data_IF_897662515963
#
_entry.id   IF_897662515963
#
_cell.length_a   1.000
_cell.length_b   1.000
_cell.length_c   1.000
_cell.angle_alpha   90.00
_cell.angle_beta   90.00
_cell.angle_gamma   90.00
#
_symmetry.space_group_name_H-M   'P 1'
#
loop_
_entity.id
_entity.type
_entity.pdbx_description
1 polymer ?
#
# COMPACT_ATOMS: atom_id res chain seq x y z
N UNK A 1 5.35 -6.53 -26.99
CA UNK A 1 4.63 -6.03 -28.73
C UNK A 1 5.66 -5.04 -29.01
N UNK A 2 5.30 -3.91 -28.13
CA UNK A 2 5.76 -2.50 -28.22
C UNK A 2 7.37 -2.27 -28.55
N UNK A 3 7.93 -3.05 -28.05
CA UNK A 3 9.74 -3.29 -28.31
C UNK A 3 10.07 -3.30 -29.80
N UNK A 4 9.35 -4.64 -30.72
CA UNK A 4 9.28 -4.80 -31.61
C UNK A 4 9.02 -3.62 -32.98
N UNK A 5 7.91 -2.83 -32.50
CA UNK A 5 7.89 -1.52 -33.25
C UNK A 5 9.05 -0.53 -32.91
N UNK A 6 8.77 -0.43 -31.34
CA UNK A 6 10.09 1.16 -31.27
C UNK A 6 11.42 1.13 -31.42
N UNK A 7 11.67 -0.18 -31.54
CA UNK A 7 13.10 -0.81 -31.76
C UNK A 7 13.28 -1.98 -32.31
N UNK A 8 12.73 -2.18 -33.75
CA UNK A 8 12.89 -3.40 -34.49
C UNK A 8 14.64 -4.26 -34.38
N UNK A 9 15.23 -3.30 -34.63
CA UNK A 9 16.60 -3.95 -35.47
C UNK A 9 17.20 -4.42 -33.49
N UNK A 10 16.95 -4.00 -32.53
CA UNK A 10 17.03 -4.84 -31.29
C UNK A 10 16.29 -5.80 -30.41
N UNK A 11 15.37 -5.67 -31.24
CA UNK A 11 14.48 -6.74 -30.65
C UNK A 11 14.65 -8.40 -31.36
N UNK A 12 14.98 -7.98 -33.38
CA UNK A 12 15.45 -9.05 -33.79
C UNK A 12 16.63 -9.46 -33.29
N UNK A 13 17.77 -8.36 -33.27
CA UNK A 13 18.90 -9.11 -32.52
C UNK A 13 18.88 -10.06 -31.25
N UNK A 14 17.98 -9.89 -30.27
CA UNK A 14 17.80 -10.29 -29.09
C UNK A 14 17.62 -12.04 -29.75
N UNK A 15 16.31 -11.90 -30.48
CA UNK A 15 15.78 -12.78 -31.11
C UNK A 15 16.95 -13.98 -31.49
N UNK A 16 17.54 -13.37 -32.33
CA UNK A 16 18.44 -14.10 -33.19
C UNK A 16 19.72 -14.84 -32.43
N UNK A 17 19.81 -13.93 -31.38
CA UNK A 17 20.93 -14.30 -29.63
C UNK A 17 20.53 -15.32 -29.34
N UNK A 18 19.48 -15.34 -29.09
CA UNK A 18 18.22 -16.34 -28.24
C UNK A 18 18.28 -17.85 -28.82
N UNK A 19 17.74 -17.68 -30.23
CA UNK A 19 17.62 -18.57 -31.09
C UNK A 19 19.33 -19.59 -30.86
N UNK A 20 20.55 -18.70 -31.61
CA UNK A 20 21.80 -19.36 -31.76
C UNK A 20 22.46 -20.63 -30.01
N UNK A 21 21.61 -20.05 -29.15
CA UNK A 21 22.33 -20.68 -27.47
C UNK A 21 20.79 -21.76 -27.20
N UNK A 22 19.77 -21.91 -27.99
CA UNK A 22 18.54 -22.80 -27.62
C UNK A 22 19.28 -23.78 -26.97
N UNK A 23 19.53 -24.90 -27.53
CA UNK A 23 19.47 -26.28 -27.30
C UNK A 23 21.27 -26.30 -25.97
N UNK A 24 22.15 -25.62 -26.14
CA UNK A 24 22.56 -25.80 -24.92
C UNK A 24 21.68 -25.08 -23.75
N UNK A 25 20.88 -24.12 -23.62
CA UNK A 25 19.58 -23.82 -22.87
C UNK A 25 18.94 -24.72 -22.31
N UNK A 26 18.59 -25.24 -23.03
CA UNK A 26 17.49 -26.21 -22.68
C UNK A 26 17.67 -27.77 -21.86
N UNK A 27 19.40 -28.10 -22.69
CA UNK A 27 19.95 -29.20 -22.06
C UNK A 27 20.21 -28.56 -20.20
N UNK A 28 20.74 -27.51 -20.52
CA UNK A 28 21.06 -27.01 -18.90
C UNK A 28 20.10 -27.20 -17.98
N UNK A 29 18.84 -26.52 -18.24
CA UNK A 29 17.79 -25.92 -17.76
C UNK A 29 17.31 -28.05 -17.35
N UNK A 30 16.73 -28.48 -18.66
CA UNK A 30 16.29 -29.97 -18.24
C UNK A 30 17.43 -30.63 -16.75
N UNK A 31 18.57 -30.44 -17.27
CA UNK A 31 19.60 -31.28 -16.22
C UNK A 31 19.36 -30.50 -14.55
N UNK A 32 19.36 -29.21 -14.58
CA UNK A 32 19.27 -28.45 -13.39
C UNK A 32 17.64 -28.80 -12.32
N UNK A 33 16.25 -28.69 -13.85
CA UNK A 33 15.44 -28.98 -12.87
C UNK A 33 14.73 -31.02 -12.66
N UNK A 34 16.02 -31.43 -12.89
CA UNK A 34 15.82 -33.18 -13.00
C UNK A 34 16.49 -32.96 -11.25
N UNK A 35 17.80 -32.02 -10.97
CA UNK A 35 18.40 -32.28 -10.05
C UNK A 35 17.39 -31.74 -8.45
N UNK A 36 16.69 -30.64 -9.08
CA UNK A 36 16.05 -30.31 -8.22
C UNK A 36 14.94 -31.11 -7.39
N UNK A 37 13.93 -31.71 -8.68
CA UNK A 37 13.54 -32.94 -8.40
C UNK A 37 13.57 -33.75 -7.43
N UNK A 38 14.97 -34.26 -7.97
CA UNK A 38 15.78 -35.04 -7.19
C UNK A 38 15.66 -35.02 -5.45
N UNK A 39 15.75 -33.88 -5.36
CA UNK A 39 16.24 -32.69 -3.79
C UNK A 39 15.11 -32.72 -3.49
N UNK A 40 13.55 -32.59 -4.59
CA UNK A 40 12.44 -32.55 -3.84
C UNK A 40 11.65 -33.53 -3.29
N UNK A 41 12.27 -34.53 -3.75
CA UNK A 41 11.05 -35.92 -3.39
C UNK A 41 11.97 -36.89 -2.53
N UNK A 42 13.43 -36.59 -2.12
CA UNK A 42 14.15 -36.87 -1.09
C UNK A 42 13.44 -36.05 0.73
N UNK A 43 12.73 -35.08 -0.25
CA UNK A 43 12.37 -34.67 1.15
C UNK A 43 10.31 -35.09 1.13
N UNK A 44 10.20 -35.67 0.56
CA UNK A 44 8.85 -36.21 0.37
C UNK A 44 8.02 -35.07 -0.26
N UNK A 45 8.52 -34.11 -0.74
CA UNK A 45 7.74 -32.45 -1.08
C UNK A 45 7.28 -32.40 -2.63
N UNK A 46 5.99 -32.96 -3.10
CA UNK A 46 5.76 -33.03 -4.18
C UNK A 46 5.81 -31.12 -5.22
N UNK A 47 6.50 -31.22 -6.01
CA UNK A 47 7.03 -30.06 -6.92
C UNK A 47 6.80 -29.73 -7.94
N UNK A 48 5.93 -28.88 -8.66
CA UNK A 48 6.03 -28.54 -10.56
C UNK A 48 7.13 -27.55 -10.57
N UNK A 49 8.15 -28.21 -11.16
CA UNK A 49 9.25 -27.24 -11.34
C UNK A 49 9.46 -27.65 -12.79
N UNK A 50 9.67 -26.18 -13.52
CA UNK A 50 10.39 -25.96 -15.22
C UNK A 50 10.65 -24.65 -15.14
N UNK A 51 11.18 -24.73 -16.71
CA UNK A 51 12.32 -23.73 -16.72
C UNK A 51 11.34 -22.23 -17.33
N UNK A 52 11.82 -21.44 -16.34
CA UNK A 52 10.57 -19.59 -16.93
C UNK A 52 11.68 -19.12 -18.18
N UNK A 53 11.07 -18.68 -19.38
CA UNK A 53 11.78 -18.15 -20.58
C UNK A 53 11.65 -16.80 -19.82
N UNK A 54 12.97 -15.81 -20.34
CA UNK A 54 12.94 -14.71 -19.84
C UNK A 54 12.02 -14.11 -21.71
N UNK A 55 11.35 -12.89 -21.10
CA UNK A 55 10.56 -12.34 -21.99
C UNK A 55 12.15 -11.41 -22.64
N UNK A 56 11.82 -11.27 -24.08
CA UNK A 56 12.73 -10.31 -24.39
C UNK A 56 12.56 -8.93 -24.43
N UNK A 57 11.91 -8.21 -23.69
CA UNK A 57 11.79 -6.82 -23.62
C UNK A 57 12.65 -6.59 -21.97
N UNK A 58 12.51 -7.69 -21.54
CA UNK A 58 13.33 -7.99 -20.24
C UNK A 58 14.88 -8.26 -20.22
N UNK A 59 14.87 -9.08 -21.31
CA UNK A 59 16.49 -8.42 -21.78
C UNK A 59 16.80 -7.63 -22.26
N UNK A 60 16.53 -6.92 -22.85
CA UNK A 60 16.55 -5.64 -23.71
C UNK A 60 16.47 -4.90 -22.88
N UNK A 61 15.85 -4.21 -21.16
CA UNK A 61 15.79 -3.66 -20.35
C UNK A 61 17.14 -3.63 -19.61
N UNK A 62 17.48 -4.98 -19.37
CA UNK A 62 18.50 -5.05 -18.64
C UNK A 62 20.08 -4.63 -19.42
N UNK A 63 19.68 -5.00 -20.69
CA UNK A 63 21.10 -4.21 -21.68
C UNK A 63 20.82 -2.56 -21.77
N UNK A 64 19.94 -2.36 -21.74
CA UNK A 64 19.59 -0.73 -22.31
C UNK A 64 20.35 0.12 -20.80
N UNK A 65 19.64 -0.44 -19.93
CA UNK A 65 19.59 0.21 -18.02
C UNK A 65 20.90 -0.56 -16.87
N UNK A 66 21.21 -1.68 -17.48
CA UNK A 66 22.48 -2.32 -16.47
C UNK A 66 23.51 -2.15 -17.46
N UNK A 67 23.86 -2.03 -18.75
CA UNK A 67 24.81 -2.11 -19.57
C UNK A 67 25.44 -3.34 -19.45
N UNK A 68 24.59 -4.27 -19.21
CA UNK A 68 25.24 -5.47 -19.24
C UNK A 68 25.36 -5.89 -20.83
N UNK A 69 26.76 -7.01 -21.04
CA UNK A 69 26.29 -7.50 -22.49
C UNK A 69 25.34 -8.65 -22.37
N UNK A 70 24.78 -9.70 -23.37
CA UNK A 70 24.28 -10.40 -23.63
C UNK A 70 24.35 -11.60 -23.10
N UNK A 71 25.70 -11.80 -23.12
CA UNK A 71 26.22 -13.01 -22.75
C UNK A 71 26.43 -12.53 -20.54
N UNK A 72 26.34 -11.86 -20.52
CA UNK A 72 26.44 -11.74 -18.76
C UNK A 72 24.75 -11.67 -18.29
N UNK A 73 23.84 -11.84 -19.13
CA UNK A 73 22.05 -11.93 -18.85
C UNK A 73 22.22 -13.06 -19.18
N UNK A 74 22.87 -13.93 -19.81
CA UNK A 74 22.57 -15.49 -20.40
C UNK A 74 22.96 -16.47 -19.08
N UNK A 75 23.67 -15.94 -18.54
CA UNK A 75 24.08 -16.32 -17.17
C UNK A 75 22.71 -16.55 -15.79
N UNK A 76 21.62 -16.12 -16.08
CA UNK A 76 20.59 -16.43 -15.50
C UNK A 76 19.33 -16.99 -16.44
N UNK A 77 19.63 -18.09 -15.88
CA UNK A 77 18.23 -19.28 -16.18
C UNK A 77 17.82 -19.02 -14.99
N UNK A 78 16.40 -18.95 -15.08
CA UNK A 78 15.24 -18.63 -14.31
C UNK A 78 14.53 -20.42 -14.10
N UNK A 79 14.60 -21.05 -13.06
CA UNK A 79 13.67 -22.20 -13.13
C UNK A 79 12.82 -21.60 -11.96
N UNK A 80 11.53 -22.47 -11.91
CA UNK A 80 10.52 -21.87 -10.99
C UNK A 80 10.31 -23.29 -10.82
N UNK A 81 9.91 -23.57 -9.30
CA UNK A 81 9.21 -24.28 -8.16
C UNK A 81 8.29 -23.72 -7.81
N UNK A 82 7.10 -24.46 -7.86
CA UNK A 82 5.61 -24.44 -7.15
C UNK A 82 5.27 -25.71 -6.64
N UNK A 83 4.81 -25.62 -5.18
CA UNK A 83 4.71 -26.58 -4.07
C UNK A 83 3.36 -26.12 -3.59
N UNK A 84 2.71 -26.77 -2.83
CA UNK A 84 1.63 -27.00 -1.97
C UNK A 84 1.50 -25.66 -0.85
N UNK A 85 2.74 -25.99 0.33
CA UNK A 85 2.64 -24.36 1.12
C UNK A 85 3.52 -23.96 1.27
N UNK A 86 3.49 -22.65 1.43
CA UNK A 86 4.40 -22.11 2.55
C UNK A 86 6.25 -22.88 3.36
N UNK A 87 5.52 -23.79 4.00
CA UNK A 87 6.41 -24.27 4.47
C UNK A 87 7.29 -25.20 3.64
N UNK A 88 7.02 -25.99 2.28
CA UNK A 88 7.41 -26.35 1.37
C UNK A 88 8.37 -25.40 0.86
N UNK A 89 7.94 -23.89 0.45
CA UNK A 89 9.09 -23.26 -0.08
C UNK A 89 10.23 -23.26 0.57
N UNK A 90 10.32 -23.10 2.16
CA UNK A 90 11.06 -23.12 2.92
C UNK A 90 12.36 -24.20 2.84
N UNK A 91 11.44 -25.53 2.92
CA UNK A 91 12.44 -26.47 2.72
C UNK A 91 12.81 -26.75 1.43
N UNK A 92 12.46 -26.72 0.13
CA UNK A 92 12.81 -26.54 -0.99
C UNK A 92 14.33 -25.82 -1.04
N UNK A 93 13.96 -24.42 -0.83
CA UNK A 93 14.66 -23.39 -0.61
C UNK A 93 16.21 -23.97 0.19
N UNK A 94 16.10 -24.33 1.22
CA UNK A 94 17.01 -25.33 2.18
C UNK A 94 17.50 -26.30 1.32
N UNK A 95 16.74 -27.09 0.77
CA UNK A 95 17.41 -28.59 -0.05
C UNK A 95 18.22 -27.90 -1.18
N UNK A 96 17.83 -26.59 -2.02
CA UNK A 96 18.79 -26.35 -3.03
C UNK A 96 20.20 -25.84 -2.48
N UNK A 97 20.01 -24.88 -1.21
CA UNK A 97 21.30 -24.37 -0.66
C UNK A 97 22.30 -25.39 -0.36
N UNK A 98 21.66 -26.37 -0.04
CA UNK A 98 22.52 -27.93 0.70
C UNK A 98 23.68 -28.16 -0.65
N UNK A 99 22.61 -28.50 -1.90
CA UNK A 99 23.13 -28.70 -3.19
C UNK A 99 23.63 -27.78 -3.63
N UNK A 100 23.20 -26.41 -4.13
CA UNK A 100 24.58 -25.17 -4.27
C UNK A 100 24.38 -23.81 -3.31
N UNK A 101 25.95 -23.52 -3.61
CA UNK A 101 26.17 -22.41 -3.10
C UNK A 101 25.63 -21.12 -3.22
N UNK A 102 24.81 -20.66 -2.39
CA UNK A 102 23.68 -19.31 -2.51
C UNK A 102 25.13 -18.21 -3.08
N UNK A 103 24.50 -17.02 -4.00
CA UNK A 103 25.55 -16.27 -3.88
C UNK A 103 25.51 -15.03 -3.38
N UNK A 104 26.13 -14.37 -2.33
CA UNK A 104 25.63 -13.16 -1.88
C UNK A 104 24.89 -12.26 -2.07
N UNK A 105 24.15 -11.42 -1.09
CA UNK A 105 23.42 -10.59 -1.54
C UNK A 105 22.41 -10.60 -2.64
N UNK A 106 21.54 -11.92 -3.40
CA UNK A 106 21.51 -12.61 -4.31
C UNK A 106 20.05 -13.22 -3.69
N UNK A 107 19.24 -13.26 -2.54
CA UNK A 107 18.71 -14.12 -1.84
C UNK A 107 17.79 -12.93 -1.56
N UNK A 108 16.40 -12.83 -1.79
CA UNK A 108 15.32 -12.14 -1.58
C UNK A 108 13.92 -12.95 -1.63
N UNK A 109 13.63 -12.28 0.15
CA UNK A 109 12.41 -13.34 0.98
C UNK A 109 11.06 -12.31 0.14
N UNK A 110 10.18 -12.60 -0.97
CA UNK A 110 8.99 -12.10 -1.44
C UNK A 110 7.54 -12.54 -0.25
N UNK A 111 8.09 -13.72 0.25
CA UNK A 111 6.49 -14.48 0.80
C UNK A 111 6.84 -13.34 2.47
N UNK A 112 7.89 -13.12 2.71
CA UNK A 112 7.76 -12.69 4.22
C UNK A 112 7.41 -10.97 3.62
N UNK A 113 8.12 -10.47 2.80
CA UNK A 113 8.16 -9.13 2.17
C UNK A 113 7.50 -8.79 0.29
N UNK A 114 6.15 -9.46 0.65
CA UNK A 114 5.53 -9.12 -0.83
C UNK A 114 6.16 -7.92 -1.39
N UNK A 115 6.02 -7.91 -2.75
CA UNK A 115 5.87 -6.54 -3.71
C UNK A 115 4.71 -5.57 -3.37
N UNK A 116 4.88 -4.20 -3.69
CA UNK A 116 3.57 -3.97 -3.87
C UNK A 116 2.04 -4.11 -4.83
N UNK A 117 2.47 -5.19 -5.42
CA UNK A 117 1.68 -5.75 -6.57
C UNK A 117 1.02 -7.45 -6.02
N UNK A 118 1.51 -7.13 -4.52
CA UNK A 118 0.85 -8.29 -4.05
C UNK A 118 2.01 -9.82 -4.80
N UNK A 119 3.32 -9.61 -5.12
CA UNK A 119 3.75 -10.78 -5.76
C UNK A 119 4.29 -11.42 -4.39
N UNK A 120 4.23 -12.50 -4.36
CA UNK A 120 5.36 -13.19 -3.45
C UNK A 120 5.53 -14.81 -4.12
N UNK A 121 7.11 -14.94 -4.14
CA UNK A 121 7.76 -15.57 -4.04
C UNK A 121 9.23 -15.90 -3.73
N UNK A 122 10.19 -16.65 -2.91
CA UNK A 122 11.46 -17.16 -2.64
C UNK A 122 12.42 -16.70 -4.11
N UNK A 123 13.16 -15.73 -4.36
CA UNK A 123 13.98 -15.41 -5.24
C UNK A 123 15.74 -15.91 -4.71
N UNK A 124 16.14 -16.47 -5.15
CA UNK A 124 17.20 -17.01 -4.56
C UNK A 124 18.28 -17.25 -6.28
N UNK A 125 19.75 -16.86 -5.82
CA UNK A 125 20.42 -17.35 -6.83
C UNK A 125 21.44 -17.85 -6.42
N UNK A 126 22.04 -19.11 -7.20
CA UNK A 126 22.96 -20.04 -6.83
C UNK A 126 24.13 -20.28 -7.83
N UNK A 127 25.36 -20.80 -7.43
CA UNK A 127 26.01 -21.60 -8.56
C UNK A 127 25.95 -22.42 -8.75
N UNK A 128 25.39 -22.62 -10.16
CA UNK A 128 24.49 -24.32 -10.43
C UNK A 128 25.82 -25.65 -10.89
N UNK A 129 25.46 -26.30 -11.49
CA UNK A 129 26.74 -27.46 -11.98
C UNK A 129 27.36 -27.03 -13.24
N UNK A 130 27.68 -26.32 -13.72
CA UNK A 130 28.76 -25.62 -14.79
C UNK A 130 29.36 -24.39 -14.14
N UNK A 131 28.93 -24.06 -12.79
CA UNK A 131 29.84 -22.91 -12.56
C UNK A 131 28.70 -21.41 -12.91
N UNK A 132 27.86 -21.67 -13.55
CA UNK A 132 27.27 -20.62 -14.28
C UNK A 132 25.67 -20.26 -12.84
N UNK A 133 25.62 -19.18 -12.69
CA UNK A 133 24.85 -18.32 -11.97
C UNK A 133 23.19 -19.24 -12.78
N UNK A 134 21.76 -19.68 -11.37
CA UNK A 134 20.65 -20.18 -11.99
C UNK A 134 20.13 -19.51 -10.72
N UNK A 135 19.31 -18.67 -11.05
CA UNK A 135 17.85 -18.20 -10.34
C UNK A 135 16.88 -18.88 -10.26
N UNK A 136 16.41 -19.11 -8.82
CA UNK A 136 15.39 -20.43 -8.56
C UNK A 136 14.32 -19.40 -8.17
N UNK A 137 13.34 -19.36 -8.48
CA UNK A 137 11.77 -18.80 -7.77
C UNK A 137 10.82 -19.98 -7.19
N UNK A 138 10.53 -19.89 -6.58
CA UNK A 138 9.84 -20.82 -5.33
C UNK A 138 8.68 -19.91 -4.94
N UNK A 139 7.44 -20.78 -4.86
CA UNK A 139 6.08 -20.45 -4.72
C UNK A 139 5.23 -21.49 -4.73
N UNK A 140 4.09 -20.84 -4.01
CA UNK A 140 2.69 -21.73 -3.69
C UNK A 140 2.00 -21.55 -5.34
N UNK A 141 1.18 -22.63 -4.81
CA UNK A 141 0.04 -22.26 -6.18
C UNK A 141 -0.78 -21.11 -6.54
N UNK A 142 -1.19 -20.78 -5.24
CA UNK A 142 -1.99 -19.64 -4.96
C UNK A 142 -1.15 -17.69 -5.71
N UNK A 143 0.17 -18.04 -5.21
CA UNK A 143 1.17 -17.18 -4.91
C UNK A 143 1.76 -17.35 -6.84
N UNK A 144 1.72 -18.40 -7.44
CA UNK A 144 1.64 -18.95 -8.97
C UNK A 144 0.60 -17.90 -9.11
N UNK A 145 -0.77 -18.39 -9.25
CA UNK A 145 -2.10 -17.59 -10.07
C UNK A 145 -1.76 -16.00 -10.11
N UNK A 146 -1.81 -15.60 -8.55
CA UNK A 146 -1.91 -14.02 -8.09
C UNK A 146 -0.58 -13.40 -9.08
N UNK A 147 0.49 -14.04 -9.27
CA UNK A 147 1.55 -13.49 -9.98
C UNK A 147 1.70 -13.22 -11.69
N UNK A 148 0.60 -14.42 -12.25
CA UNK A 148 -0.03 -14.34 -13.74
C UNK A 148 -0.70 -13.77 -14.01
N UNK A 149 -1.70 -13.69 -13.21
CA UNK A 149 -3.15 -13.07 -13.63
C UNK A 149 -3.74 -11.72 -12.91
N UNK A 150 -2.47 -11.72 -11.46
CA UNK A 150 -3.06 -10.13 -11.17
C UNK A 150 -4.35 -10.52 -9.75
N UNK A 151 -4.34 -9.99 -8.92
CA UNK A 151 -5.54 -9.86 -7.47
C UNK A 151 -6.89 -9.99 -8.58
N UNK A 152 -7.13 -9.19 -9.40
CA UNK A 152 -8.21 -9.39 -10.06
C UNK A 152 -9.33 -10.37 -10.90
N UNK A 153 -8.18 -11.10 -11.38
CA UNK A 153 -8.48 -12.16 -12.06
C UNK A 153 -8.67 -13.25 -10.99
N UNK A 154 -7.73 -13.77 -9.76
CA UNK A 154 -7.85 -14.42 -8.97
C UNK A 154 -9.26 -14.10 -8.09
N UNK A 155 -9.79 -13.16 -8.36
CA UNK A 155 -11.34 -13.11 -7.62
C UNK A 155 -12.32 -13.28 -8.60
N UNK A 156 -12.18 -13.34 -9.67
CA UNK A 156 -13.34 -13.49 -10.71
C UNK A 156 -13.14 -15.38 -10.71
N UNK A 157 -12.55 -15.78 -10.00
CA UNK A 157 -12.36 -17.57 -10.27
C UNK A 157 -12.28 -18.34 -8.90
N UNK A 158 -12.36 -17.19 -8.09
CA UNK A 158 -12.72 -17.61 -6.35
C UNK A 158 -14.63 -17.38 -6.58
N UNK A 159 -15.07 -16.44 -7.31
CA UNK A 159 -16.61 -16.66 -7.38
C UNK A 159 -17.05 -17.01 -7.94
N UNK A 160 -16.72 -18.19 -8.84
CA UNK A 160 -17.03 -18.83 -10.19
C UNK A 160 -17.28 -20.19 -8.61
N UNK A 161 -16.39 -20.68 -7.97
CA UNK A 161 -16.43 -21.51 -6.72
C UNK A 161 -17.34 -21.26 -5.49
N UNK A 162 -18.56 -22.12 -5.09
CA UNK A 162 -19.62 -22.03 -3.68
C UNK A 162 -18.85 -22.46 -2.70
N UNK A 163 -17.32 -22.46 -2.45
CA UNK A 163 -17.20 -23.22 -1.46
C UNK A 163 -16.87 -21.92 -0.24
N UNK A 164 -17.28 -22.51 0.93
CA UNK A 164 -17.25 -21.52 2.15
C UNK A 164 -15.95 -21.10 2.42
N UNK A 165 -15.72 -19.83 2.07
CA UNK A 165 -14.39 -19.31 2.51
C UNK A 165 -14.02 -19.60 4.36
N UNK A 166 -13.30 -19.48 4.69
CA UNK A 166 -12.57 -20.11 5.53
C UNK A 166 -12.34 -18.09 6.36
N UNK A 167 -12.59 -17.74 7.50
CA UNK A 167 -12.51 -16.00 7.48
C UNK A 167 -10.91 -15.48 7.52
N UNK A 168 -10.29 -16.05 7.65
CA UNK A 168 -8.80 -15.22 8.13
C UNK A 168 -8.01 -14.60 6.55
N UNK A 169 -8.14 -15.12 5.49
CA UNK A 169 -7.69 -14.27 4.08
C UNK A 169 -8.61 -13.41 4.15
N UNK A 170 -10.07 -13.42 4.45
CA UNK A 170 -11.11 -12.21 3.60
C UNK A 170 -11.07 -11.01 4.52
N UNK A 171 -10.70 -11.05 6.03
CA UNK A 171 -10.60 -10.06 7.23
C UNK A 171 -9.65 -8.96 6.90
N UNK A 172 -8.03 -9.53 6.17
CA UNK A 172 -6.82 -8.66 5.72
C UNK A 172 -7.21 -7.60 4.09
N UNK A 173 -8.35 -8.07 3.34
CA UNK A 173 -8.71 -7.32 2.38
C UNK A 173 -10.17 -6.85 2.09
N UNK A 174 -11.25 -7.35 3.56
CA UNK A 174 -12.05 -6.44 3.80
C UNK A 174 -11.36 -5.11 4.42
N UNK A 175 -10.32 -5.05 5.40
CA UNK A 175 -9.47 -4.09 6.05
C UNK A 175 -9.26 -2.80 4.68
N UNK A 176 -8.48 -3.23 3.94
CA UNK A 176 -8.28 -2.23 3.16
C UNK A 176 -9.47 -1.36 2.32
N UNK A 177 -10.50 -2.38 1.41
CA UNK A 177 -11.71 -1.63 1.14
C UNK A 177 -12.48 -0.72 2.25
N UNK A 178 -12.33 -1.36 3.82
CA UNK A 178 -13.04 -0.86 4.66
C UNK A 178 -12.28 0.61 5.29
N UNK A 179 -10.54 0.87 4.77
CA UNK A 179 -10.05 2.07 4.70
C UNK A 179 -10.14 3.03 3.94
N UNK A 180 -10.38 2.48 2.44
CA UNK A 180 -11.17 3.46 1.22
C UNK A 180 -12.45 3.89 1.76
N UNK A 181 -13.41 3.29 2.19
CA UNK A 181 -14.86 3.14 2.26
C UNK A 181 -14.82 4.46 3.34
N UNK A 182 -13.41 4.19 4.80
CA UNK A 182 -13.86 5.07 5.85
C UNK A 182 -13.26 6.17 5.69
N UNK A 183 -12.23 6.59 4.26
CA UNK A 183 -11.63 7.08 4.18
C UNK A 183 -12.06 8.29 3.22
N UNK A 184 -12.87 7.39 2.45
CA UNK A 184 -14.55 8.35 1.50
C UNK A 184 -15.53 8.84 2.20
N UNK A 185 -15.92 8.23 3.51
CA UNK A 185 -16.51 9.00 5.03
C UNK A 185 -16.08 9.86 5.49
N UNK A 186 -14.32 9.95 5.07
CA UNK A 186 -14.19 11.17 6.50
C UNK A 186 -13.38 11.84 5.36
N UNK A 187 -13.34 11.95 4.04
CA UNK A 187 -13.13 12.86 3.29
C UNK A 187 -14.04 14.22 2.17
N UNK A 188 -13.98 15.19 2.40
CA UNK A 188 -14.52 16.31 1.72
C UNK A 188 -14.66 16.64 0.34
N UNK A 189 -13.51 16.46 0.04
CA UNK A 189 -12.60 17.27 -1.37
C UNK A 189 -11.93 15.58 -2.17
N UNK A 190 -12.32 15.51 -3.51
CA UNK A 190 -11.54 14.49 -4.32
C UNK A 190 -10.16 14.75 -4.44
N UNK A 191 -9.56 15.94 -3.98
CA UNK A 191 -8.21 16.14 -4.18
C UNK A 191 -7.32 15.91 -2.81
N UNK A 192 -8.20 15.93 -1.57
CA UNK A 192 -7.93 15.60 -0.06
C UNK A 192 -8.06 13.44 -0.16
N UNK A 193 -9.07 13.13 -0.43
CA UNK A 193 -9.02 11.57 -0.90
C UNK A 193 -8.38 11.21 -1.78
N UNK A 194 -8.29 11.81 -2.49
CA UNK A 194 -6.48 10.99 -3.93
C UNK A 194 -5.50 11.07 -3.05
N UNK A 195 -5.06 12.46 -2.27
CA UNK A 195 -3.87 12.99 -1.36
C UNK A 195 -3.81 11.30 0.01
N UNK A 196 -4.52 11.20 0.63
CA UNK A 196 -5.15 10.07 1.62
C UNK A 196 -4.83 8.84 1.16
N UNK A 197 -5.59 8.79 -0.11
CA UNK A 197 -5.07 7.55 -0.42
C UNK A 197 -3.49 7.14 -1.27
N UNK A 198 -3.03 8.34 -1.84
CA UNK A 198 -1.09 7.89 -2.56
C UNK A 198 -0.62 7.94 -1.22
N UNK A 199 -0.88 8.52 -0.21
CA UNK A 199 0.03 8.80 1.24
C UNK A 199 0.42 7.47 1.92
N UNK A 200 -1.46 7.13 2.80
CA UNK A 200 -1.40 6.04 3.74
C UNK A 200 -1.30 4.47 3.21
N UNK A 201 -2.09 4.39 1.65
CA UNK A 201 -1.65 2.63 1.51
C UNK A 201 -0.04 2.47 0.75
N UNK A 202 0.45 3.60 0.20
CA UNK A 202 1.72 3.04 -1.01
C UNK A 202 2.92 3.12 0.63
N UNK A 203 2.68 3.85 1.79
CA UNK A 203 3.47 4.11 2.66
C UNK A 203 4.04 2.88 2.83
N UNK A 204 5.52 2.40 3.56
CA UNK A 204 6.08 1.75 4.28
C UNK A 204 5.27 1.07 6.09
N UNK A 205 4.33 0.24 6.07
CA UNK A 205 4.26 -0.14 7.41
C UNK A 205 5.62 0.19 8.50
N UNK A 206 4.51 0.49 9.78
CA UNK A 206 5.41 0.04 10.74
C UNK A 206 4.87 -0.56 12.10
N UNK A 207 5.48 -1.61 12.52
CA UNK A 207 4.75 -2.50 13.86
C UNK A 207 4.49 -1.90 14.96
N UNK A 208 3.80 -1.76 15.59
CA UNK A 208 3.74 -0.96 17.21
C UNK A 208 3.01 -1.93 18.04
N UNK A 209 3.57 -2.27 19.33
CA UNK A 209 2.91 -2.96 20.59
C UNK A 209 2.30 -1.67 21.49
N UNK A 210 0.81 -2.56 22.04
CA UNK A 210 0.43 -1.81 22.91
C UNK A 210 1.28 -2.43 24.44
N UNK A 211 0.97 -2.29 25.34
CA UNK A 211 1.58 -2.74 26.62
C UNK A 211 0.91 -4.30 26.81
N UNK A 212 -0.22 -4.43 26.17
CA UNK A 212 -0.96 -5.46 26.44
C UNK A 212 -0.44 -6.88 25.74
N UNK A 213 0.39 -6.15 24.54
CA UNK A 213 0.58 -7.05 23.58
C UNK A 213 0.34 -7.07 22.17
N UNK A 214 -0.54 -6.49 22.15
CA UNK A 214 -2.17 -6.18 21.09
C UNK A 214 -0.70 -5.60 20.07
N UNK A 215 -0.86 -5.77 18.57
CA UNK A 215 0.04 -5.31 17.31
C UNK A 215 -0.91 -4.24 17.00
N UNK A 216 -0.47 -3.19 16.42
CA UNK A 216 -0.82 -2.16 15.96
C UNK A 216 -0.03 -1.72 14.24
N UNK A 217 -1.00 -2.23 13.36
CA UNK A 217 -0.13 -1.56 12.03
C UNK A 217 0.03 0.18 11.59
N UNK A 218 0.58 1.15 11.69
CA UNK A 218 0.73 2.49 10.85
C UNK A 218 1.51 2.62 10.10
N UNK A 219 1.13 3.53 9.09
CA UNK A 219 2.32 4.34 8.08
C UNK A 219 3.84 4.62 8.76
N UNK A 220 4.42 4.46 7.80
CA UNK A 220 5.70 4.60 8.35
C UNK A 220 6.22 6.57 8.58
N UNK A 221 6.99 6.83 9.62
CA UNK A 221 6.85 8.06 9.95
C UNK A 221 5.56 8.79 10.79
N UNK A 222 4.51 7.58 10.81
CA UNK A 222 3.32 8.24 12.18
C UNK A 222 3.98 8.23 13.53
N UNK A 223 3.15 8.85 14.57
CA UNK A 223 3.81 9.58 15.50
C UNK A 223 2.80 8.79 16.75
N UNK A 224 3.32 9.02 17.54
CA UNK A 224 1.99 8.85 18.87
C UNK A 224 0.79 9.32 19.22
N UNK A 225 0.41 10.47 18.53
CA UNK A 225 -0.55 10.68 18.16
C UNK A 225 -1.59 10.01 16.96
N UNK A 226 -0.51 9.76 15.64
CA UNK A 226 -1.35 8.86 15.18
C UNK A 226 -1.83 7.65 15.74
N UNK A 227 -1.11 7.20 16.36
CA UNK A 227 -1.41 5.90 17.18
C UNK A 227 -3.24 6.14 18.24
N UNK A 228 -2.99 7.35 18.93
CA UNK A 228 -3.92 7.92 19.12
C UNK A 228 -5.51 7.71 18.82
N UNK A 229 -5.20 8.61 17.46
CA UNK A 229 -6.73 8.56 16.66
C UNK A 229 -6.93 6.88 15.77
N UNK A 230 -5.83 6.14 16.36
CA UNK A 230 -6.23 4.72 15.46
C UNK A 230 -6.73 4.49 16.20
N UNK A 231 -6.72 4.34 17.30
CA UNK A 231 -7.53 3.54 18.80
C UNK A 231 -8.58 3.78 18.65
N UNK A 232 -8.97 5.35 19.37
CA UNK A 232 -9.98 5.94 19.21
C UNK A 232 -10.06 7.32 18.73
N UNK A 233 -11.08 8.27 18.52
CA UNK A 233 -11.34 9.42 18.49
C UNK A 233 -11.55 10.48 20.05
N UNK A 234 -11.50 9.62 20.78
CA UNK A 234 -12.06 10.33 21.88
C UNK A 234 -10.30 10.30 22.93
N UNK A 235 -9.50 8.93 22.30
CA UNK A 235 -8.54 8.84 22.82
C UNK A 235 -7.59 9.98 22.57
N UNK A 236 -7.96 10.14 21.26
CA UNK A 236 -6.74 11.22 20.37
C UNK A 236 -6.95 12.92 20.97
N UNK A 237 -8.24 13.03 20.99
CA UNK A 237 -8.73 14.53 21.15
C UNK A 237 -8.22 14.71 22.59
N UNK A 238 -8.10 13.64 24.06
CA UNK A 238 -7.84 13.51 25.56
C UNK A 238 -6.46 13.38 25.42
N UNK A 239 -5.41 13.14 23.96
CA UNK A 239 -3.74 13.11 24.58
C UNK A 239 -3.12 13.89 25.16
N UNK A 240 -2.81 13.78 26.29
CA UNK A 240 -1.39 14.92 27.33
C UNK A 240 -0.48 14.14 26.91
N UNK A 241 -0.04 12.79 26.41
CA UNK A 241 1.94 12.63 26.55
C UNK A 241 1.46 11.14 25.89
N UNK A 242 2.59 10.51 25.30
CA UNK A 242 2.99 9.46 25.35
C UNK A 242 4.14 9.04 25.93
N UNK A 243 4.31 7.61 26.26
CA UNK A 243 5.89 6.58 26.54
C UNK A 243 5.72 5.93 25.90
N UNK A 244 7.18 5.57 25.16
CA UNK A 244 7.67 4.51 24.36
C UNK A 244 8.10 3.63 24.80
N UNK A 245 8.35 2.39 24.90
CA UNK A 245 8.88 1.49 26.14
C UNK A 245 9.54 1.75 27.47
N UNK A 246 8.61 2.09 27.66
CA UNK A 246 8.62 2.86 29.70
C UNK A 246 8.86 4.07 29.46
N UNK A 247 9.16 4.70 28.41
CA UNK A 247 10.09 5.95 29.00
C UNK A 247 9.41 7.38 27.86
N UNK A 248 8.86 8.18 28.87
CA UNK A 248 8.39 9.70 28.44
C UNK A 248 9.22 10.23 27.43
N UNK A 249 8.36 10.33 25.85
CA UNK A 249 8.59 10.34 24.54
C UNK A 249 7.64 12.01 24.42
N UNK A 250 8.06 12.63 23.54
CA UNK A 250 7.45 14.17 22.79
C UNK A 250 6.36 13.32 21.80
N UNK A 251 5.29 14.31 21.67
CA UNK A 251 4.06 13.84 20.58
C UNK A 251 4.93 13.86 19.40
N UNK A 252 5.87 14.63 18.98
CA UNK A 252 6.78 14.54 17.76
C UNK A 252 7.33 12.95 17.70
N UNK A 253 7.29 12.13 18.50
CA UNK A 253 8.44 11.02 18.28
C UNK A 253 7.77 10.12 17.31
N UNK A 254 9.07 9.53 16.05
CA UNK A 254 8.83 8.83 14.95
C UNK A 254 8.81 7.38 15.60
N UNK A 255 7.68 6.62 15.67
CA UNK A 255 7.26 5.14 15.65
C UNK A 255 7.99 4.26 15.00
N UNK A 256 9.10 3.23 15.83
CA UNK A 256 9.84 2.30 14.69
C UNK A 256 8.86 0.89 15.29
N UNK A 257 9.50 0.13 14.27
CA UNK A 257 9.31 -1.39 14.36
C UNK A 257 9.54 -2.08 15.67
N UNK A 258 8.99 -2.43 16.63
CA UNK A 258 9.14 -3.28 17.82
C UNK A 258 8.76 -2.09 19.09
N UNK A 259 7.79 -0.85 19.03
CA UNK A 259 8.34 0.15 19.87
C UNK A 259 6.75 0.02 20.64
N UNK A 260 6.58 -0.80 22.16
CA UNK A 260 6.15 -0.40 22.93
C UNK A 260 5.19 0.88 23.14
N UNK A 261 4.37 1.77 22.66
CA UNK A 261 3.16 2.82 23.24
C UNK A 261 2.47 2.58 24.11
N UNK A 262 2.66 3.66 25.17
CA UNK A 262 1.28 4.07 25.75
C UNK A 262 0.88 5.51 25.62
N UNK A 263 -0.38 5.42 25.86
CA UNK A 263 -1.33 6.82 25.60
C UNK A 263 -1.62 7.38 26.94
N UNK A 264 -1.19 8.61 27.22
CA UNK A 264 -1.83 9.00 27.94
C UNK A 264 -2.71 10.44 27.95
N UNK A 265 -3.64 9.57 28.44
CA UNK A 265 -4.95 10.65 28.57
C UNK A 265 -5.48 11.35 29.65
N UNK A 266 -5.93 12.45 29.57
CA UNK A 266 -6.61 13.10 30.71
C UNK A 266 -8.08 13.65 30.10
N UNK A 267 -9.02 13.38 31.26
CA UNK A 267 -10.82 13.72 31.02
C UNK A 267 -10.63 15.24 30.93
N UNK A 268 -9.92 15.94 31.37
CA UNK A 268 -9.54 17.44 31.79
C UNK A 268 -8.90 18.16 30.55
N UNK A 269 -8.72 16.98 29.50
CA UNK A 269 -7.72 17.86 28.14
C UNK A 269 -9.21 18.65 27.46
N UNK A 270 -8.36 19.95 26.86
CA UNK A 270 -9.21 21.07 25.98
C UNK A 270 -9.48 20.44 24.88
N UNK A 271 -8.75 19.20 24.58
CA UNK A 271 -8.61 18.64 23.11
C UNK A 271 -7.55 18.92 22.71
N UNK A 272 -7.11 18.71 20.83
CA UNK A 272 -5.98 18.68 20.16
C UNK A 272 -5.67 20.18 19.79
N UNK A 273 -4.21 20.42 19.60
CA UNK A 273 -4.01 21.99 19.21
C UNK A 273 -3.84 21.72 17.95
N UNK A 274 -3.98 23.00 17.33
CA UNK A 274 -3.69 23.14 15.87
C UNK A 274 -2.59 22.62 15.43
N UNK A 275 -1.47 23.13 16.45
CA UNK A 275 -0.31 22.49 15.73
C UNK A 275 0.05 21.16 15.69
N UNK A 276 -1.01 20.17 15.77
CA UNK A 276 -0.87 18.68 15.90
C UNK A 276 -1.47 18.26 14.23
N UNK A 277 -1.66 19.09 13.70
CA UNK A 277 -1.88 19.02 12.11
C UNK A 277 -0.75 18.97 11.65
N UNK A 278 0.23 19.65 11.75
CA UNK A 278 1.84 19.13 11.52
C UNK A 278 2.43 17.91 11.87
N UNK A 279 2.15 17.31 13.35
CA UNK A 279 2.89 16.02 13.63
C UNK A 279 2.37 14.76 13.23
N UNK A 280 1.08 15.17 13.24
CA UNK A 280 0.25 14.06 12.40
C UNK A 280 0.82 13.65 10.64
N UNK A 281 1.41 12.30 11.17
CA UNK A 281 1.44 11.84 9.85
C UNK A 281 0.24 10.68 8.91
N UNK A 282 -0.50 10.40 9.43
CA UNK A 282 -1.99 9.89 8.73
C UNK A 282 -3.18 10.92 8.55
N UNK A 283 -3.39 10.58 7.40
CA UNK A 283 -4.61 11.90 6.87
C UNK A 283 -5.71 11.27 7.71
N UNK A 284 -6.34 9.98 8.44
CA UNK A 284 -7.15 9.81 9.12
C UNK A 284 -7.23 10.74 10.75
N UNK A 285 -5.94 10.80 11.35
CA UNK A 285 -5.70 11.75 12.26
C UNK A 285 -5.79 13.43 11.94
N UNK A 286 -5.58 13.64 10.75
CA UNK A 286 -5.34 15.08 10.42
C UNK A 286 -6.89 15.46 10.21
N UNK A 287 -8.03 14.48 9.90
CA UNK A 287 -8.94 14.45 8.94
C UNK A 287 -9.79 15.19 10.43
N UNK A 288 -9.91 13.72 11.77
CA UNK A 288 -10.30 13.80 12.75
C UNK A 288 -10.11 15.32 13.21
N UNK A 289 -8.55 15.63 13.42
CA UNK A 289 -8.22 17.01 14.64
C UNK A 289 -9.04 18.23 13.52
N UNK A 290 -9.13 17.95 12.43
CA UNK A 290 -9.84 19.29 11.63
C UNK A 290 -11.27 19.26 12.07
N UNK A 291 -12.16 18.09 11.93
CA UNK A 291 -13.38 17.92 12.24
C UNK A 291 -13.75 18.27 13.67
N UNK A 292 -12.63 17.83 14.61
CA UNK A 292 -13.05 18.27 16.45
C UNK A 292 -12.60 19.98 15.77
N UNK A 293 -11.73 20.88 15.43
CA UNK A 293 -12.16 22.05 15.07
C UNK A 293 -13.56 22.40 14.51
N UNK A 294 -13.89 22.04 13.21
CA UNK A 294 -14.64 22.28 12.64
C UNK A 294 -16.34 22.15 13.51
N UNK A 295 -16.28 21.48 14.11
CA UNK A 295 -17.15 21.19 15.54
C UNK A 295 -17.19 22.44 16.68
N UNK A 296 -16.15 22.82 17.03
CA UNK A 296 -15.73 23.49 18.21
C UNK A 296 -16.15 25.34 17.52
N UNK A 297 -15.38 25.43 16.00
CA UNK A 297 -15.18 26.65 15.83
C UNK A 297 -17.06 27.05 15.05
N UNK A 298 -17.86 26.01 15.01
CA UNK A 298 -18.93 26.06 14.34
C UNK A 298 -19.39 27.21 14.22
N UNK A 299 -19.85 27.96 15.70
CA UNK A 299 -20.73 28.89 16.15
C UNK A 299 -20.13 30.15 15.62
N UNK A 300 -19.12 30.22 15.74
CA UNK A 300 -18.15 31.48 15.47
C UNK A 300 -18.26 31.80 13.40
N UNK A 301 -17.87 30.46 12.92
CA UNK A 301 -17.89 30.03 11.31
C UNK A 301 -19.43 30.74 10.87
N UNK A 302 -20.23 30.28 11.61
CA UNK A 302 -21.74 30.26 11.35
C UNK A 302 -21.70 32.20 11.02
N UNK A 303 -21.21 32.98 11.97
CA UNK A 303 -21.15 34.51 12.21
C UNK A 303 -20.49 34.80 11.16
N UNK A 304 -18.51 34.72 11.17
CA UNK A 304 -18.25 35.14 10.35
C UNK A 304 -18.56 34.78 8.85
N UNK A 305 -18.91 34.00 7.97
CA UNK A 305 -19.39 33.42 6.71
C UNK A 305 -21.03 34.37 6.38
N UNK A 306 -21.94 34.41 7.84
CA UNK A 306 -22.88 35.45 7.45
C UNK A 306 -22.57 36.81 7.07
N UNK A 307 -21.58 37.23 7.91
CA UNK A 307 -20.82 38.86 7.80
C UNK A 307 -20.06 38.59 6.36
N UNK A 308 -19.85 37.57 5.64
CA UNK A 308 -18.66 37.13 4.50
C UNK A 308 -19.66 37.16 3.12
N UNK A 309 -20.89 36.87 3.11
CA UNK A 309 -22.07 36.44 2.48
C UNK A 309 -22.59 37.84 2.60
N UNK A 310 -22.84 38.73 3.92
CA UNK A 310 -23.28 40.44 3.44
C UNK A 310 -22.67 41.09 3.15
N UNK A 311 -21.22 40.72 3.07
CA UNK A 311 -19.95 41.85 2.67
C UNK A 311 -20.10 41.54 1.46
N UNK A 312 -20.03 40.43 0.51
CA UNK A 312 -20.02 40.46 -0.91
C UNK A 312 -20.91 40.66 -1.61
N UNK A 313 -22.08 40.43 -1.38
CA UNK A 313 -23.70 41.47 -1.48
C UNK A 313 -23.19 42.79 -1.49
N UNK A 314 -23.00 43.36 -0.24
CA UNK A 314 -22.76 44.85 -0.30
C UNK A 314 -21.83 45.06 -1.73
N UNK A 315 -21.10 44.78 -1.50
CA UNK A 315 -19.70 44.55 -2.63
C UNK A 315 -19.75 44.79 -3.71
N UNK A 316 -20.87 43.93 -4.63
CA UNK A 316 -21.83 43.60 -5.76
C UNK A 316 -22.84 45.04 -6.07
N UNK A 317 -23.22 45.51 -4.62
CA UNK A 317 -24.02 46.91 -5.02
C UNK A 317 -25.59 46.85 -5.33
N UNK A 318 -25.70 45.22 -4.13
CA UNK A 318 -26.96 44.96 -3.75
C UNK A 318 -27.22 44.99 -2.52
N UNK A 319 -29.05 45.57 -1.87
CA UNK A 319 -29.25 45.51 -0.71
C UNK A 319 -29.38 44.27 0.30
N UNK A 320 -28.31 43.59 1.47
CA UNK A 320 -28.37 42.33 1.72
C UNK A 320 -29.80 42.04 1.72
N UNK A 321 -31.01 42.89 2.76
CA UNK A 321 -32.26 42.36 2.73
C UNK A 321 -33.52 41.86 1.94
N UNK A 322 -32.91 42.43 0.14
CA UNK A 322 -33.47 42.23 -1.11
C UNK A 322 -33.58 41.02 -1.24
N UNK A 323 -31.94 40.35 -1.50
CA UNK A 323 -31.46 39.16 -1.72
C UNK A 323 -31.41 37.97 -0.59
N UNK A 324 -31.51 38.30 0.80
CA UNK A 324 -31.90 36.97 1.73
C UNK A 324 -33.18 37.08 2.21
N UNK A 325 -33.43 36.54 1.43
CA UNK A 325 -35.23 36.71 1.68
C UNK A 325 -35.11 34.66 1.89
N UNK A 326 -36.51 34.39 2.64
CA UNK A 326 -36.76 32.69 2.67
C UNK A 326 -36.69 32.30 1.18
N UNK A 327 -37.06 32.82 0.54
CA UNK A 327 -37.40 31.49 -0.47
C UNK A 327 -35.88 31.65 -1.80
N UNK A 328 -35.18 33.01 -1.85
CA UNK A 328 -34.17 32.82 -2.46
C UNK A 328 -32.72 32.09 -1.60
N UNK A 329 -32.87 32.12 -0.17
CA UNK A 329 -32.06 31.20 0.50
C UNK A 329 -32.43 29.72 0.48
N UNK A 330 -33.82 29.42 0.40
CA UNK A 330 -34.07 27.84 -0.19
C UNK A 330 -33.86 27.52 -1.38
N UNK A 331 -33.95 28.19 -1.94
CA UNK A 331 -33.13 28.32 -3.32
C UNK A 331 -31.49 27.68 -3.58
N UNK A 332 -30.47 28.33 -2.67
CA UNK A 332 -29.35 27.94 -2.38
C UNK A 332 -29.34 27.08 -1.59
N UNK A 333 -29.66 26.46 -0.44
CA UNK A 333 -29.79 25.48 0.43
C UNK A 333 -29.98 24.17 -0.99
N UNK A 334 -30.79 24.29 -1.18
CA UNK A 334 -31.79 23.28 -2.64
C UNK A 334 -30.11 22.65 -3.41
N UNK A 335 -30.06 24.40 -4.20
CA UNK A 335 -28.78 23.72 -5.22
C UNK A 335 -27.28 23.73 -4.28
N UNK A 336 -27.29 24.00 -2.89
CA UNK A 336 -25.46 23.77 -2.64
C UNK A 336 -25.93 22.17 -1.32
N UNK A 337 -27.12 21.71 -1.29
CA UNK A 337 -27.67 20.62 -0.65
C UNK A 337 -27.26 20.53 0.61
N UNK A 338 -27.48 21.85 1.48
CA UNK A 338 -27.26 21.86 2.73
C UNK A 338 -28.83 21.83 3.58
N UNK A 339 -29.04 21.73 4.94
CA UNK A 339 -30.47 21.33 5.74
C UNK A 339 -31.03 22.75 5.90
N UNK A 340 -29.80 23.59 6.57
CA UNK A 340 -29.71 24.69 7.47
C UNK A 340 -29.11 25.74 6.62
N UNK A 341 -29.99 27.03 6.86
CA UNK A 341 -29.45 28.00 6.34
C UNK A 341 -27.73 28.43 7.66
N UNK A 342 -27.70 28.04 8.81
CA UNK A 342 -26.80 27.66 9.46
C UNK A 342 -25.25 27.09 9.28
N UNK A 343 -25.74 25.66 8.66
CA UNK A 343 -24.73 24.68 7.74
C UNK A 343 -24.41 25.52 6.66
N UNK A 344 -25.05 26.18 5.80
CA UNK A 344 -24.30 27.04 4.52
C UNK A 344 -23.58 28.06 5.24
N UNK A 345 -24.17 29.16 6.03
CA UNK A 345 -22.92 30.04 6.58
C UNK A 345 -21.79 29.45 7.24
N UNK A 346 -21.97 28.65 7.86
CA UNK A 346 -20.67 27.53 8.71
C UNK A 346 -19.84 27.26 7.06
N UNK A 347 -20.24 26.32 6.00
CA UNK A 347 -19.34 26.65 5.15
C UNK A 347 -18.84 27.07 4.71
N UNK A 348 -19.32 28.01 4.26
CA UNK A 348 -18.69 29.57 3.84
C UNK A 348 -17.72 30.27 4.49
N UNK A 349 -17.93 30.08 6.16
CA UNK A 349 -16.96 30.89 7.10
C UNK A 349 -15.57 29.34 7.13
N UNK A 350 -15.66 28.58 6.79
CA UNK A 350 -14.82 27.70 6.79
C UNK A 350 -14.22 27.60 5.11
N UNK A 351 -14.86 28.06 4.08
CA UNK A 351 -14.39 28.58 2.83
C UNK A 351 -14.27 27.42 1.50
N UNK A 352 -15.23 26.33 2.25
CA UNK A 352 -15.74 25.32 1.67
C UNK A 352 -16.43 25.84 0.33
N UNK A 353 -17.66 26.98 0.77
CA UNK A 353 -18.21 27.66 -0.43
C UNK A 353 -18.10 28.82 -0.63
N UNK A 354 -17.52 29.39 -1.78
CA UNK A 354 -17.26 30.96 -1.70
C UNK A 354 -18.42 31.86 -1.57
N UNK A 355 -18.15 33.18 -1.02
CA UNK A 355 -19.62 33.80 -0.53
C UNK A 355 -20.00 34.52 -1.83
N UNK A 356 -19.33 34.33 -2.86
CA UNK A 356 -19.58 35.19 -4.28
C UNK A 356 -20.53 33.97 -5.33
N UNK A 357 -20.53 32.59 -4.97
CA UNK A 357 -20.82 31.35 -5.64
C UNK A 357 -22.13 31.07 -5.06
#
# INVERSE_FOLDING_TARGET
TALRYLNPKQYYRIVHLMQTKREEREKYVSGTVEDIRIATEELGIFAEIYGRPKHIYSIYRKMKDQKKQFNEIYDLLAIRVIVDSIKDCYAVLGAIHTKWKPMPGRFKDYIAMPKANMYQSLHTTVIGPAGNPVEIQIRTQEMHEIAEFGVAAHWAYKEGKNEKVEPDGMTKQLSWFHEILELQDESYDASEFMEGVKGDIFSDKVYVFTPKGDVTELPKGSGPLDFAYSIHTDIGNKTTGAKVNGKMVQLDYKLKNGDIIEIMTSPNSFGPSRDWLKLVATSKARNKIKRFFKAQDREENVIKGHESVVKCITDLGFTPKDILTKNKLQEALDRFNYQTEDDLYAAVGYGEVSPLT
#
